data_IF_096507269468
#
_entry.id   IF_096507269468
#
_cell.length_a   1.000
_cell.length_b   1.000
_cell.length_c   1.000
_cell.angle_alpha   90.00
_cell.angle_beta   90.00
_cell.angle_gamma   90.00
#
_symmetry.space_group_name_H-M   'P 1'
#
loop_
_entity.id
_entity.type
_entity.pdbx_description
1 polymer ?
#
# COMPACT_ATOMS: atom_id res chain seq x y z
N UNK A 1 10.31 5.59 1.66
CA UNK A 1 9.55 4.34 2.49
C UNK A 1 8.37 4.32 1.79
N UNK A 2 7.77 2.91 1.68
CA UNK A 2 6.77 2.43 1.01
C UNK A 2 6.16 0.62 2.50
N UNK A 3 4.90 0.63 2.13
CA UNK A 3 4.63 -0.57 2.87
C UNK A 3 3.80 -1.23 1.40
N UNK A 4 3.19 -2.59 1.91
CA UNK A 4 3.03 -3.59 0.99
C UNK A 4 1.95 -4.54 1.76
N UNK A 5 1.34 -5.24 1.05
CA UNK A 5 0.31 -6.01 1.28
C UNK A 5 0.05 -7.23 0.48
N UNK A 6 0.40 -8.72 0.63
CA UNK A 6 0.06 -9.53 -0.30
C UNK A 6 -1.44 -10.56 -0.03
N UNK A 7 -1.65 -9.85 1.45
CA UNK A 7 -2.62 -11.42 1.51
C UNK A 7 -3.80 -11.81 0.84
N UNK A 8 -4.02 -10.86 -0.22
CA UNK A 8 -5.39 -11.75 -1.12
C UNK A 8 -4.47 -11.92 -2.37
N UNK A 9 -3.04 -11.60 -2.99
CA UNK A 9 -2.78 -12.58 -4.29
C UNK A 9 -2.72 -14.15 -4.26
N UNK A 10 -3.35 -14.43 -3.21
CA UNK A 10 -2.97 -15.60 -2.85
C UNK A 10 -1.77 -16.46 -3.08
N UNK A 11 -0.67 -15.97 -3.25
CA UNK A 11 0.60 -16.56 -2.79
C UNK A 11 0.85 -16.89 -4.80
N UNK A 12 0.19 -16.79 -5.65
CA UNK A 12 0.65 -16.57 -7.23
C UNK A 12 2.06 -15.40 -7.41
N UNK A 13 2.57 -16.11 -8.18
CA UNK A 13 3.87 -15.48 -8.82
C UNK A 13 3.45 -14.82 -9.90
N UNK A 14 1.96 -15.05 -10.48
CA UNK A 14 1.27 -14.21 -11.42
C UNK A 14 0.58 -12.87 -11.30
N UNK A 15 0.95 -11.99 -10.57
CA UNK A 15 -0.04 -10.87 -9.46
C UNK A 15 -0.80 -9.82 -11.15
N UNK A 16 -2.01 -10.16 -11.34
CA UNK A 16 -2.99 -9.18 -12.28
C UNK A 16 -3.48 -8.16 -12.04
N UNK A 17 -3.31 -7.31 -10.72
CA UNK A 17 -4.16 -6.71 -10.07
C UNK A 17 -2.99 -5.83 -8.95
N UNK A 18 -3.03 -4.38 -8.92
CA UNK A 18 -2.09 -3.68 -8.06
C UNK A 18 -2.93 -2.48 -7.90
N UNK A 19 -3.18 -2.52 -6.49
CA UNK A 19 -4.14 -1.32 -5.81
C UNK A 19 -2.69 -0.26 -5.30
N UNK A 20 -2.60 0.78 -5.69
CA UNK A 20 -1.68 1.81 -5.65
C UNK A 20 -1.52 3.21 -4.41
N UNK A 21 -1.43 2.96 -3.68
CA UNK A 21 -2.08 4.53 -2.80
C UNK A 21 -0.40 5.20 -2.73
N UNK A 22 -0.95 6.47 -3.18
CA UNK A 22 0.02 8.07 -2.91
C UNK A 22 -0.54 8.65 -1.70
N UNK A 23 1.12 8.50 -0.93
CA UNK A 23 1.01 9.13 0.18
C UNK A 23 0.96 10.79 -0.09
N UNK A 24 0.48 11.36 0.87
CA UNK A 24 -0.03 12.91 0.69
C UNK A 24 1.33 13.35 1.79
N UNK A 25 0.94 14.75 2.43
CA UNK A 25 1.29 15.71 3.22
C UNK A 25 2.14 14.70 4.71
N UNK A 26 2.05 13.83 4.80
CA UNK A 26 2.15 13.65 6.05
C UNK A 26 2.81 12.04 6.12
N UNK A 27 3.99 11.82 7.25
CA UNK A 27 4.10 10.34 7.15
C UNK A 27 3.49 9.47 7.10
N UNK A 28 3.46 8.56 6.32
CA UNK A 28 2.54 7.17 6.04
C UNK A 28 2.77 5.93 7.02
N UNK A 29 1.44 5.58 7.06
CA UNK A 29 1.14 4.37 8.50
C UNK A 29 0.74 3.11 7.59
N UNK A 30 1.18 1.75 8.51
CA UNK A 30 0.82 0.32 7.89
C UNK A 30 -0.19 0.28 8.07
N UNK A 31 -1.20 1.35 8.49
CA UNK A 31 -2.69 1.20 8.74
C UNK A 31 -3.17 0.99 7.39
N UNK A 32 -2.39 1.89 6.58
CA UNK A 32 -2.89 2.48 5.23
C UNK A 32 -2.94 0.96 4.00
N UNK A 33 -1.91 -0.24 4.53
CA UNK A 33 -1.97 -1.56 3.78
C UNK A 33 -2.32 -2.45 4.69
N UNK A 34 -3.17 -2.38 5.46
CA UNK A 34 -3.88 -3.34 6.67
C UNK A 34 -4.92 -3.41 7.82
N UNK A 35 -5.26 -2.33 7.39
CA UNK A 35 -6.75 -1.64 8.03
C UNK A 35 -7.88 -2.03 6.44
N UNK A 36 -8.65 -3.32 7.37
CA UNK A 36 -9.49 -4.16 6.09
C UNK A 36 -11.14 -3.14 5.82
N UNK A 37 -11.46 -2.18 7.00
CA UNK A 37 -12.04 -1.67 7.20
C UNK A 37 -11.91 -0.47 5.98
N UNK A 38 -10.64 -0.23 5.06
CA UNK A 38 -10.82 0.68 3.99
C UNK A 38 -10.95 0.11 2.65
N UNK A 39 -11.82 1.07 1.71
CA UNK A 39 -12.53 0.26 1.04
C UNK A 39 -11.25 -0.14 -0.38
N UNK A 40 -10.29 0.57 -0.24
CA UNK A 40 -8.47 0.32 -0.66
C UNK A 40 -8.45 -1.66 -0.60
N UNK A 41 -8.76 -2.04 0.38
CA UNK A 41 -8.63 -3.50 1.05
C UNK A 41 -9.97 -4.32 0.82
N UNK A 42 -10.69 -3.39 0.91
CA UNK A 42 -11.94 -4.02 0.50
C UNK A 42 -12.01 -4.72 -1.09
N UNK A 43 -11.49 -3.35 -1.93
CA UNK A 43 -11.47 -3.60 -3.55
C UNK A 43 -10.00 -4.79 -3.44
N UNK A 44 -9.19 -4.76 -3.06
CA UNK A 44 -7.63 -5.62 -3.01
C UNK A 44 -8.35 -7.56 -3.17
N UNK A 45 -9.34 -6.96 -2.07
CA UNK A 45 -9.72 -8.58 -1.41
C UNK A 45 -10.60 -9.15 -2.57
N UNK A 46 -11.40 -8.32 -3.26
CA UNK A 46 -12.34 -8.43 -4.33
C UNK A 46 -11.52 -9.01 -5.73
N UNK A 47 -10.76 -7.88 -5.77
CA UNK A 47 -9.51 -8.23 -7.62
C UNK A 47 -8.62 -9.06 -6.80
N UNK A 48 -8.17 -10.04 -6.19
CA UNK A 48 -7.03 -10.81 -5.77
C UNK A 48 -5.86 -9.88 -5.68
N UNK A 49 -5.64 -8.65 -5.46
CA UNK A 49 -4.76 -7.43 -5.82
C UNK A 49 -3.24 -7.81 -4.77
N UNK A 50 -2.18 -7.23 -5.30
CA UNK A 50 -1.37 -6.82 -4.32
C UNK A 50 -1.60 -5.18 -4.04
N UNK A 51 -1.51 -4.90 -2.84
CA UNK A 51 -1.21 -3.57 -1.82
C UNK A 51 -0.44 -2.90 -1.75
N UNK A 52 -0.18 -1.36 -2.00
CA UNK A 52 0.87 -0.95 -1.99
C UNK A 52 1.20 0.41 -1.45
N UNK A 53 1.73 1.15 -0.20
CA UNK A 53 1.07 2.36 -0.12
C UNK A 53 2.59 3.06 -0.07
N UNK A 54 2.95 3.63 -1.22
CA UNK A 54 4.49 4.80 -1.32
C UNK A 54 3.79 6.18 -0.39
N UNK A 55 5.05 6.58 0.76
CA UNK A 55 5.74 7.58 1.02
C UNK A 55 5.97 8.63 0.16
N UNK A 56 5.49 9.67 0.34
CA UNK A 56 5.69 11.03 -0.08
C UNK A 56 7.00 11.57 -0.19
N UNK A 57 7.92 11.61 -0.80
CA UNK A 57 9.20 12.41 -0.86
C UNK A 57 9.05 13.63 0.39
N UNK A 58 9.80 14.10 1.01
CA UNK A 58 10.18 14.40 2.39
C UNK A 58 9.07 14.70 3.40
N UNK A 59 8.09 13.72 3.63
CA UNK A 59 7.45 13.02 4.80
C UNK A 59 7.45 12.13 5.54
N UNK A 60 7.06 12.09 6.48
CA UNK A 60 8.00 10.73 7.44
C UNK A 60 9.21 10.20 7.43
N UNK A 61 9.71 9.15 7.11
CA UNK A 61 11.08 8.65 6.71
C UNK A 61 11.51 8.67 5.45
N UNK A 62 10.87 9.02 4.69
CA UNK A 62 11.11 9.44 3.17
C UNK A 62 11.75 11.01 2.67
N UNK A 63 13.10 10.75 3.43
CA UNK A 63 13.86 12.03 3.36
C UNK A 63 14.69 12.18 2.50
N UNK A 64 15.15 12.49 1.31
CA UNK A 64 16.20 12.59 0.43
C UNK A 64 17.28 13.40 0.82
N UNK A 65 17.29 14.27 2.04
CA UNK A 65 18.31 15.35 2.19
C UNK A 65 18.90 14.69 4.02
N UNK A 66 18.57 13.83 4.48
CA UNK A 66 19.03 13.68 5.43
C UNK A 66 19.59 12.02 5.12
#
# INVERSE_FOLDING_TARGET
RYFYNFKYTGGSSNIKTVFLRIGGEGPLRISTVSNEATQMMTLAKQHKAAVFALEHRFYGASRPTK
#
